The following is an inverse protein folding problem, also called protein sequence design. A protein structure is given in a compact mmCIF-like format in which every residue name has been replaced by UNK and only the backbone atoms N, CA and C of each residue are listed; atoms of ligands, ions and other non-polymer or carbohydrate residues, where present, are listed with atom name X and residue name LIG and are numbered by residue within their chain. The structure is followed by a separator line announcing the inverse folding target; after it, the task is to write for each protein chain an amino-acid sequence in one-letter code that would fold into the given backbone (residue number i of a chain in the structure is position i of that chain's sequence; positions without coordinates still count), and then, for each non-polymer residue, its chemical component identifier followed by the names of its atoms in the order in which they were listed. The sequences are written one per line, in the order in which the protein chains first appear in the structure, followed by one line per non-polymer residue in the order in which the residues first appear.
data_IF_931514509258
#
_entry.id   IF_931514509258
#
_cell.length_a   1.000
_cell.length_b   1.000
_cell.length_c   1.000
_cell.angle_alpha   90.00
_cell.angle_beta   90.00
_cell.angle_gamma   90.00
#
_symmetry.space_group_name_H-M   'P 1'
#
loop_
_entity.id
_entity.type
_entity.pdbx_description
1 polymer ?
#
# COMPACT_ATOMS: atom_id res chain seq x y z
N UNK A 1 -42.23 -8.51 -10.12
CA UNK A 1 -41.00 -8.57 -10.49
C UNK A 1 -40.22 -9.15 -10.17
N UNK A 2 -40.15 -10.31 -10.48
CA UNK A 2 -38.78 -12.11 -9.85
C UNK A 2 -37.71 -11.51 -8.85
N UNK A 3 -37.40 -11.09 -8.10
CA UNK A 3 -35.92 -10.96 -7.71
C UNK A 3 -35.39 -12.61 -7.82
N UNK A 4 -34.65 -12.76 -8.46
CA UNK A 4 -34.12 -14.49 -8.64
C UNK A 4 -32.81 -13.93 -7.69
N UNK A 5 -33.53 -14.25 -6.26
CA UNK A 5 -31.86 -14.27 -5.14
C UNK A 5 -31.21 -14.91 -5.86
N UNK A 6 -29.63 -14.48 -6.44
CA UNK A 6 -28.75 -15.44 -6.80
C UNK A 6 -28.10 -16.55 -5.51
N UNK A 7 -28.39 -17.67 -5.46
CA UNK A 7 -27.83 -18.13 -4.07
C UNK A 7 -26.28 -19.06 -3.89
N UNK A 8 -25.93 -17.79 -3.02
CA UNK A 8 -24.24 -18.00 -2.81
C UNK A 8 -24.23 -19.13 -1.99
N UNK A 9 -23.63 -20.11 -2.32
CA UNK A 9 -23.17 -21.49 -1.67
C UNK A 9 -22.31 -21.49 -0.61
N UNK A 10 -22.33 -21.93 0.64
CA UNK A 10 -21.36 -22.08 1.65
C UNK A 10 -19.84 -22.26 1.24
N UNK A 11 -19.50 -22.92 0.45
CA UNK A 11 -18.71 -23.13 -0.25
C UNK A 11 -18.20 -22.19 -1.47
N UNK A 12 -18.66 -21.40 -2.20
CA UNK A 12 -18.29 -20.20 -2.73
C UNK A 12 -17.59 -19.09 -1.43
N UNK A 13 -18.60 -19.03 -0.69
CA UNK A 13 -18.00 -17.79 0.87
C UNK A 13 -16.54 -18.67 1.01
N UNK A 14 -16.67 -19.86 1.03
CA UNK A 14 -15.10 -20.43 1.95
C UNK A 14 -14.18 -19.89 1.00
N UNK A 15 -14.36 -20.61 -0.52
CA UNK A 15 -13.54 -20.28 -1.04
C UNK A 15 -12.76 -18.34 -1.64
N UNK A 16 -13.40 -17.81 -1.45
CA UNK A 16 -13.20 -16.32 -1.37
C UNK A 16 -12.91 -16.03 -0.19
N UNK A 17 -13.29 -16.56 0.82
CA UNK A 17 -12.54 -16.20 2.09
C UNK A 17 -11.07 -16.55 2.39
N UNK A 18 -10.86 -18.06 1.58
CA UNK A 18 -9.58 -18.25 1.32
C UNK A 18 -8.84 -17.62 0.71
N UNK A 19 -9.08 -17.46 -0.13
CA UNK A 19 -8.16 -16.16 -1.27
C UNK A 19 -7.88 -15.64 -1.00
N UNK A 20 -8.82 -14.28 -0.34
CA UNK A 20 -8.77 -13.00 0.05
C UNK A 20 -8.46 -12.85 1.88
N UNK A 21 -8.95 -14.12 2.36
CA UNK A 21 -8.68 -13.46 4.20
C UNK A 21 -9.65 -13.01 4.43
N UNK A 22 -10.63 -12.19 4.13
CA UNK A 22 -11.95 -10.95 4.57
C UNK A 22 -12.67 -11.70 5.20
N UNK A 23 -13.35 -11.29 6.40
CA UNK A 23 -14.31 -11.63 7.07
C UNK A 23 -15.83 -12.49 6.28
N UNK A 24 -15.89 -13.38 7.30
CA UNK A 24 -16.98 -14.28 6.33
C UNK A 24 -18.22 -13.79 5.51
N UNK A 25 -19.03 -12.60 6.42
CA UNK A 25 -19.96 -12.21 6.20
C UNK A 25 -19.16 -11.11 5.01
N UNK A 26 -18.36 -10.30 4.93
CA UNK A 26 -18.05 -9.69 3.77
C UNK A 26 -17.77 -10.39 3.01
N UNK A 27 -17.09 -12.02 2.89
CA UNK A 27 -17.33 -12.84 1.48
C UNK A 27 -18.78 -12.94 1.46
N UNK A 28 -19.15 -13.15 1.64
CA UNK A 28 -20.50 -13.28 1.37
C UNK A 28 -21.29 -12.70 0.69
N UNK A 29 -20.98 -11.14 0.95
CA UNK A 29 -21.92 -9.86 1.24
C UNK A 29 -21.16 -9.34 -0.14
N UNK A 30 -19.88 -9.73 -0.36
CA UNK A 30 -19.14 -9.23 -1.48
C UNK A 30 -19.99 -10.14 -2.95
N UNK A 31 -19.95 -11.36 -2.85
CA UNK A 31 -20.38 -12.38 -3.66
C UNK A 31 -22.09 -12.04 -4.02
N UNK A 32 -22.63 -11.91 -3.07
CA UNK A 32 -24.37 -11.71 -3.23
C UNK A 32 -24.63 -10.09 -4.56
N UNK A 33 -23.16 -8.99 -3.80
CA UNK A 33 -23.57 -7.63 -4.79
C UNK A 33 -22.93 -8.47 -5.90
N UNK A 34 -21.86 -9.36 -6.49
CA UNK A 34 -21.11 -9.54 -7.34
C UNK A 34 -21.89 -10.78 -8.29
N UNK A 35 -23.32 -11.13 -7.66
CA UNK A 35 -24.23 -12.07 -8.21
C UNK A 35 -23.15 -13.66 -8.38
N UNK A 36 -22.81 -13.78 -7.64
CA UNK A 36 -21.87 -15.04 -7.46
C UNK A 36 -20.83 -15.05 -8.17
N UNK A 37 -20.16 -13.83 -8.93
CA UNK A 37 -19.09 -13.64 -10.04
C UNK A 37 -17.89 -13.40 -8.57
N UNK A 38 -17.05 -14.48 -8.74
CA UNK A 38 -15.60 -14.52 -7.65
C UNK A 38 -14.92 -13.58 -8.03
N UNK A 39 -14.41 -13.13 -9.42
CA UNK A 39 -13.30 -11.98 -9.04
C UNK A 39 -13.96 -10.74 -9.30
N UNK A 40 -15.21 -10.53 -9.79
CA UNK A 40 -15.92 -8.82 -9.07
C UNK A 40 -15.70 -9.00 -7.55
N UNK A 41 -16.09 -10.50 -6.49
CA UNK A 41 -16.25 -9.99 -5.48
C UNK A 41 -15.54 -9.71 -4.67
N UNK A 42 -14.22 -9.96 -5.20
CA UNK A 42 -12.16 -10.07 -4.59
C UNK A 42 -11.93 -8.01 -5.29
N UNK A 43 -12.55 -7.96 -6.51
CA UNK A 43 -12.63 -6.23 -6.97
C UNK A 43 -13.42 -5.30 -5.68
N UNK A 44 -14.57 -6.13 -5.44
CA UNK A 44 -15.57 -5.27 -4.12
C UNK A 44 -14.88 -5.71 -2.78
N UNK A 45 -14.49 -6.62 -2.60
CA UNK A 45 -13.62 -6.67 -1.40
C UNK A 45 -12.05 -5.86 -1.02
N UNK A 46 -11.51 -5.85 -2.41
CA UNK A 46 -10.57 -4.73 -2.08
C UNK A 46 -10.92 -3.13 -2.41
N UNK A 47 -12.04 -2.80 -2.59
CA UNK A 47 -12.82 -1.34 -2.41
C UNK A 47 -13.29 -0.87 -1.15
N UNK A 48 -13.73 -2.56 -0.55
CA UNK A 48 -14.34 -1.76 0.97
C UNK A 48 -13.07 -1.95 2.16
N UNK A 49 -12.06 -2.68 1.63
CA UNK A 49 -11.17 -2.72 2.22
C UNK A 49 -9.94 -1.86 2.46
N UNK A 50 -10.45 -0.69 1.51
CA UNK A 50 -9.65 0.76 1.09
C UNK A 50 -10.61 1.39 2.04
N UNK A 51 -11.52 1.58 2.16
CA UNK A 51 -12.50 2.50 2.99
C UNK A 51 -12.93 1.93 4.53
N UNK A 52 -12.52 1.28 4.61
CA UNK A 52 -12.07 0.49 5.87
C UNK A 52 -10.76 1.26 6.47
N UNK A 53 -10.02 0.58 5.56
CA UNK A 53 -8.42 1.53 5.76
C UNK A 53 -8.39 3.04 5.92
N UNK A 54 -9.60 3.70 4.91
CA UNK A 54 -9.27 5.08 5.19
C UNK A 54 -10.38 5.83 6.36
N UNK A 55 -11.35 4.99 6.51
CA UNK A 55 -12.14 5.25 8.06
C UNK A 55 -11.34 5.03 9.48
N UNK A 56 -10.10 4.11 9.13
CA UNK A 56 -9.21 3.52 10.49
C UNK A 56 -8.01 4.86 10.50
N UNK A 57 -7.82 5.50 9.35
CA UNK A 57 -6.69 5.73 9.06
C UNK A 57 -6.10 6.77 10.23
N UNK A 58 -7.06 7.86 10.93
CA UNK A 58 -6.72 8.59 11.82
C UNK A 58 -6.57 8.18 13.41
N UNK A 59 -6.93 6.46 13.56
CA UNK A 59 -6.40 6.17 14.83
C UNK A 59 -5.16 5.61 14.59
N UNK A 60 -4.59 6.15 16.38
CA UNK A 60 -3.80 6.21 16.64
C UNK A 60 -3.07 4.59 16.88
N UNK A 61 -1.61 4.97 16.42
CA UNK A 61 -1.05 3.48 15.87
C UNK A 61 0.06 3.25 17.11
N UNK A 62 -0.33 2.55 18.19
CA UNK A 62 0.75 3.17 19.22
C UNK A 62 1.49 1.89 19.67
N UNK A 63 1.21 0.44 19.19
CA UNK A 63 1.94 -0.52 19.18
C UNK A 63 2.26 -0.94 17.45
N UNK A 64 3.10 -2.32 17.58
CA UNK A 64 3.01 -3.20 16.66
C UNK A 64 4.64 -3.55 16.82
N UNK A 65 5.36 -3.62 15.64
CA UNK A 65 6.76 -4.62 15.19
C UNK A 65 7.72 -3.82 14.37
N UNK A 66 9.64 -3.81 14.81
CA UNK A 66 10.70 -3.90 14.26
C UNK A 66 10.65 -4.82 13.47
N UNK A 67 10.97 -4.84 12.02
CA UNK A 67 11.66 -6.30 11.37
C UNK A 67 12.56 -5.68 10.44
N UNK A 68 13.87 -6.76 10.67
CA UNK A 68 14.77 -6.33 9.76
C UNK A 68 15.08 -7.69 8.32
N UNK A 69 15.48 -7.06 7.47
CA UNK A 69 15.19 -7.82 6.30
C UNK A 69 16.92 -7.46 5.41
N UNK A 70 17.51 -9.01 5.63
CA UNK A 70 19.05 -9.20 4.77
C UNK A 70 19.05 -9.68 3.57
N UNK A 71 19.96 -9.00 2.58
CA UNK A 71 19.57 -10.08 1.37
C UNK A 71 20.67 -9.96 0.90
N UNK A 72 20.89 -11.06 0.10
CA UNK A 72 22.27 -11.14 -1.08
C UNK A 72 23.15 -11.72 -0.22
N UNK A 73 23.21 -12.25 0.57
CA UNK A 73 24.52 -12.67 1.62
C UNK A 73 24.73 -11.40 2.62
N UNK A 74 24.03 -10.05 2.84
CA UNK A 74 24.50 -9.35 3.71
C UNK A 74 24.92 -7.96 2.95
N UNK A 75 24.56 -8.01 1.47
CA UNK A 75 24.65 -6.82 0.75
C UNK A 75 23.46 -5.94 0.59
N UNK A 76 22.56 -6.35 1.34
CA UNK A 76 21.59 -4.99 1.09
C UNK A 76 20.91 -5.33 2.37
N UNK A 77 20.44 -4.54 3.20
CA UNK A 77 20.21 -4.30 4.89
C UNK A 77 18.97 -3.19 4.71
N UNK A 78 17.86 -3.80 5.81
CA UNK A 78 16.43 -3.11 5.80
C UNK A 78 15.77 -2.93 6.88
N UNK A 79 16.00 -2.03 7.80
CA UNK A 79 15.00 -1.77 8.77
C UNK A 79 13.96 -1.38 8.73
N UNK A 80 12.27 -1.59 8.98
CA UNK A 80 11.13 -0.90 9.03
C UNK A 80 10.73 -0.86 10.05
N UNK A 81 9.74 0.01 11.14
CA UNK A 81 9.40 0.14 12.19
C UNK A 81 7.48 0.01 11.47
N UNK A 82 6.65 -0.95 11.33
CA UNK A 82 5.25 -0.75 11.12
C UNK A 82 4.14 -1.09 12.30
N UNK A 83 3.10 0.13 12.62
CA UNK A 83 2.78 0.44 13.86
C UNK A 83 1.32 -0.24 13.22
N UNK A 84 0.81 -0.46 14.47
CA UNK A 84 -0.75 -0.95 14.56
C UNK A 84 -1.16 -0.64 16.21
N UNK A 85 -2.76 -0.74 16.20
CA UNK A 85 -3.42 0.06 17.68
C UNK A 85 -3.07 -0.88 18.44
N UNK A 86 -3.12 -2.40 18.38
CA UNK A 86 -2.34 -3.18 19.65
C UNK A 86 -1.33 -3.86 19.62
N UNK A 87 -1.43 -4.64 20.52
CA UNK A 87 0.06 -5.66 20.92
C UNK A 87 -0.32 -7.24 20.60
N UNK A 88 -1.60 -7.11 20.56
CA UNK A 88 -2.39 -8.43 20.35
C UNK A 88 -2.25 -8.57 18.78
N UNK A 89 -2.54 -7.74 17.91
CA UNK A 89 -1.85 -7.73 16.61
C UNK A 89 -1.06 -8.07 16.45
N UNK A 90 0.08 -6.97 16.58
CA UNK A 90 1.35 -7.19 16.32
C UNK A 90 2.03 -8.59 16.28
N UNK A 91 1.23 -9.42 17.33
CA UNK A 91 1.88 -11.05 17.13
C UNK A 91 1.35 -11.89 16.53
N UNK A 92 0.07 -11.62 15.87
CA UNK A 92 -0.15 -12.34 14.55
C UNK A 92 0.69 -12.63 13.30
N UNK A 93 0.51 -13.87 13.29
CA UNK A 93 1.43 -14.15 11.77
C UNK A 93 0.64 -13.74 10.50
N UNK A 94 -0.38 -13.04 10.57
CA UNK A 94 -0.92 -11.75 9.46
C UNK A 94 -0.16 -10.95 9.41
N UNK A 95 -0.04 -10.20 11.07
CA UNK A 95 1.07 -8.82 10.93
C UNK A 95 1.84 -9.41 10.68
N UNK A 96 2.99 -10.11 11.45
CA UNK A 96 4.71 -10.57 10.99
C UNK A 96 4.98 -10.77 9.48
N UNK A 97 3.80 -11.17 8.96
CA UNK A 97 4.12 -11.70 7.49
C UNK A 97 4.33 -9.86 6.61
N UNK A 98 2.84 -9.35 7.15
CA UNK A 98 3.38 -8.11 6.39
C UNK A 98 4.31 -7.23 6.61
N UNK A 99 4.72 -7.11 7.57
CA UNK A 99 6.19 -6.54 8.07
C UNK A 99 7.27 -6.77 7.21
N UNK A 100 7.62 -8.80 7.76
CA UNK A 100 8.47 -9.44 6.63
C UNK A 100 8.21 -8.38 5.19
N UNK A 101 7.43 -8.60 4.25
CA UNK A 101 6.96 -8.77 2.80
C UNK A 101 7.59 -7.05 2.61
N UNK A 102 6.69 -6.07 3.81
CA UNK A 102 7.26 -4.48 3.59
C UNK A 102 8.90 -4.27 3.06
N UNK A 103 9.81 -5.33 4.28
CA UNK A 103 10.88 -5.19 4.56
C UNK A 103 11.89 -5.58 3.11
N UNK A 104 11.00 -6.68 2.70
CA UNK A 104 12.12 -7.77 1.90
C UNK A 104 11.20 -6.32 0.40
N UNK A 105 10.65 -5.88 0.52
CA UNK A 105 9.96 -5.03 -0.90
C UNK A 105 10.90 -3.98 -0.69
N UNK A 106 11.11 -2.94 0.24
CA UNK A 106 12.20 -1.91 0.54
C UNK A 106 13.23 -2.25 0.02
N UNK A 107 14.11 -3.53 0.71
CA UNK A 107 15.06 -4.18 -0.43
C UNK A 107 14.94 -3.66 -1.48
N UNK A 108 14.31 -4.48 -2.49
CA UNK A 108 14.38 -4.54 -3.70
C UNK A 108 13.89 -3.43 -4.14
N UNK A 109 13.38 -2.92 -4.12
CA UNK A 109 12.09 -1.42 -4.89
C UNK A 109 12.96 -0.24 -4.09
N UNK A 110 13.85 -0.25 -3.26
CA UNK A 110 14.40 1.00 -2.50
C UNK A 110 13.68 2.34 -2.38
N UNK A 111 12.55 2.58 -2.34
CA UNK A 111 11.91 3.64 -1.84
C UNK A 111 12.49 4.77 -1.45
N UNK A 112 11.90 5.90 -1.45
CA UNK A 112 12.92 7.47 -0.60
C UNK A 112 11.53 8.22 -0.11
N UNK A 113 10.32 7.67 -0.15
CA UNK A 113 9.33 7.87 0.45
C UNK A 113 8.46 7.01 0.90
N UNK A 114 7.87 7.25 2.57
CA UNK A 114 6.46 6.22 2.58
C UNK A 114 5.31 6.25 2.16
N UNK A 115 4.90 7.66 1.64
CA UNK A 115 3.41 8.52 1.37
C UNK A 115 4.11 9.55 0.22
N UNK A 116 3.51 9.46 -0.41
CA UNK A 116 2.89 11.26 -1.46
C UNK A 116 3.33 12.67 -0.75
N UNK A 117 2.46 12.13 0.82
CA UNK A 117 2.53 13.55 1.27
C UNK A 117 4.04 13.81 2.33
N UNK A 118 4.69 13.10 2.17
CA UNK A 118 6.38 12.81 2.92
C UNK A 118 7.18 13.45 1.67
N UNK A 119 7.08 13.36 0.46
CA UNK A 119 7.74 14.20 -0.10
C UNK A 119 7.89 15.40 -0.13
N UNK A 120 9.29 16.16 -0.53
CA UNK A 120 9.44 17.27 0.17
C UNK A 120 9.08 18.16 -0.77
N UNK A 121 8.84 19.40 -0.60
CA UNK A 121 8.77 20.41 -1.72
C UNK A 121 9.82 21.02 -2.78
N UNK A 122 11.17 20.13 -2.22
CA UNK A 122 12.15 20.80 -3.27
C UNK A 122 12.29 19.72 -4.36
N UNK A 123 12.17 18.38 -3.78
CA UNK A 123 11.94 16.69 -4.58
C UNK A 123 10.77 16.74 -5.34
N UNK A 124 9.25 17.32 -5.23
CA UNK A 124 8.72 17.89 -5.58
C UNK A 124 8.60 18.91 -7.15
N UNK A 125 8.95 19.93 -6.83
CA UNK A 125 9.29 21.21 -7.77
C UNK A 125 10.57 20.47 -8.41
N UNK A 126 11.28 20.22 -8.01
CA UNK A 126 12.54 19.65 -9.18
C UNK A 126 12.23 18.74 -10.15
N UNK A 127 10.88 17.95 -9.64
CA UNK A 127 10.80 16.78 -10.53
C UNK A 127 9.67 17.07 -11.44
N UNK A 128 8.74 18.19 -10.73
CA UNK A 128 7.69 18.53 -11.90
C UNK A 128 8.71 19.51 -12.96
N UNK A 129 9.76 20.36 -12.49
CA UNK A 129 9.88 20.93 -13.54
C UNK A 129 10.53 20.46 -14.58
N UNK A 130 11.46 19.65 -14.16
CA UNK A 130 12.16 18.31 -14.98
C UNK A 130 10.97 18.38 -15.93
N UNK A 131 10.16 17.54 -15.80
CA UNK A 131 8.49 17.30 -16.57
C UNK A 131 8.40 18.51 -17.29
N UNK A 132 7.74 19.95 -16.84
CA UNK A 132 7.34 20.58 -17.84
C UNK A 132 8.20 20.76 -18.72
N UNK A 133 9.57 21.33 -18.53
CA UNK A 133 10.30 21.42 -19.39
C UNK A 133 10.29 20.68 -20.62
N UNK A 134 10.44 19.06 -20.67
CA UNK A 134 10.18 18.36 -21.58
C UNK A 134 8.69 18.09 -21.73
N UNK A 135 7.68 18.65 -21.51
CA UNK A 135 6.43 18.60 -21.93
C UNK A 135 6.70 19.82 -23.04
N UNK A 136 7.02 21.30 -22.60
CA UNK A 136 7.34 22.13 -23.65
C UNK A 136 8.20 21.94 -24.91
N UNK A 137 9.13 20.98 -24.72
CA UNK A 137 10.14 20.93 -25.69
C UNK A 137 9.37 19.92 -26.57
N UNK A 138 8.17 18.89 -26.33
CA UNK A 138 7.47 18.43 -27.30
C UNK A 138 6.31 19.01 -28.39
N UNK A 139 6.04 20.47 -27.81
CA UNK A 139 5.59 21.06 -28.63
C UNK A 139 3.85 20.73 -29.06
N UNK A 140 3.03 20.28 -28.29
CA UNK A 140 2.30 19.71 -27.83
C UNK A 140 1.33 20.68 -27.00
N UNK A 141 0.04 20.78 -27.40
CA UNK A 141 -0.42 22.32 -26.82
C UNK A 141 -0.60 22.10 -25.04
N UNK A 142 -0.66 23.66 -24.17
CA UNK A 142 -0.82 23.63 -23.34
C UNK A 142 -1.85 22.59 -22.31
N UNK A 143 -2.98 21.84 -22.47
CA UNK A 143 -3.82 20.85 -22.07
C UNK A 143 -3.52 19.68 -21.47
N UNK A 144 -3.11 19.40 -23.20
CA UNK A 144 -1.78 18.03 -23.49
C UNK A 144 -0.82 17.81 -22.10
N UNK A 145 0.08 18.81 -22.39
CA UNK A 145 1.64 18.99 -21.48
C UNK A 145 1.02 18.55 -20.25
N UNK A 146 0.28 19.43 -19.93
CA UNK A 146 0.12 19.35 -18.41
C UNK A 146 -0.52 18.24 -18.16
N UNK A 147 -1.65 17.65 -18.80
CA UNK A 147 -1.73 15.89 -18.75
C UNK A 147 -0.56 15.27 -18.30
N UNK A 148 0.17 15.63 -19.22
CA UNK A 148 1.53 14.54 -19.78
C UNK A 148 2.73 14.94 -18.44
N UNK A 149 2.46 15.78 -17.64
CA UNK A 149 3.34 16.49 -16.51
C UNK A 149 2.54 15.20 -15.54
N UNK A 150 1.42 15.53 -15.07
CA UNK A 150 0.55 14.98 -14.50
C UNK A 150 0.48 13.38 -14.18
N UNK A 151 0.95 12.51 -15.57
CA UNK A 151 0.87 11.68 -15.76
C UNK A 151 2.34 10.86 -15.20
N UNK A 152 3.23 12.11 -15.40
CA UNK A 152 4.54 11.24 -15.23
C UNK A 152 5.07 11.47 -13.92
N UNK A 153 4.34 12.85 -13.04
CA UNK A 153 4.37 12.82 -11.49
C UNK A 153 3.32 11.62 -10.79
N UNK A 154 2.78 10.85 -11.86
CA UNK A 154 2.01 9.42 -10.68
C UNK A 154 3.17 8.91 -11.22
N UNK A 155 3.94 8.20 -12.24
CA UNK A 155 4.89 7.33 -12.17
C UNK A 155 6.61 7.74 -10.89
N UNK A 156 6.30 9.08 -10.81
CA UNK A 156 7.84 9.48 -9.95
C UNK A 156 7.24 8.75 -8.58
N UNK A 157 5.46 9.05 -8.41
CA UNK A 157 5.13 8.49 -6.95
C UNK A 157 5.45 7.47 -6.66
N UNK A 158 5.10 6.15 -7.92
CA UNK A 158 5.20 4.73 -8.03
C UNK A 158 6.00 4.31 -7.77
N UNK A 159 7.86 5.55 -8.55
CA UNK A 159 8.79 5.16 -7.99
C UNK A 159 9.51 5.13 -6.60
N UNK A 160 8.93 6.17 -6.36
CA UNK A 160 10.16 6.58 -5.26
C UNK A 160 8.98 7.18 -3.58
N UNK A 161 7.45 6.36 -3.99
CA UNK A 161 6.66 6.26 -2.68
C UNK A 161 6.02 4.87 -2.33
N UNK A 162 6.82 4.25 -0.87
CA UNK A 162 6.36 3.37 -0.52
C UNK A 162 5.01 2.27 -1.03
N UNK A 163 4.08 3.57 -0.22
CA UNK A 163 3.00 3.14 -0.50
C UNK A 163 2.17 3.06 -1.94
N UNK A 164 2.68 3.22 -2.95
CA UNK A 164 2.33 3.20 -4.35
C UNK A 164 3.28 2.90 -4.76
N UNK A 165 4.17 1.90 -4.86
CA UNK A 165 4.88 0.79 -4.87
C UNK A 165 3.91 -0.71 -5.34
N UNK A 166 4.00 -1.01 -6.43
CA UNK A 166 3.41 -2.50 -6.78
C UNK A 166 4.19 -3.41 -6.22
N UNK A 167 3.43 -4.14 -5.54
CA UNK A 167 4.54 -5.39 -4.64
C UNK A 167 5.09 -6.19 -5.29
N UNK A 168 6.57 -6.38 -4.76
CA UNK A 168 7.43 -7.52 -5.46
C UNK A 168 6.74 -8.76 -5.70
N UNK A 169 5.65 -9.29 -4.95
CA UNK A 169 5.30 -10.67 -5.11
C UNK A 169 4.18 -10.57 -6.02
N UNK A 170 3.74 -9.67 -6.42
CA UNK A 170 2.43 -9.45 -6.45
C UNK A 170 1.98 -8.21 -7.65
N UNK A 171 2.53 -8.28 -8.60
CA UNK A 171 2.57 -6.71 -9.14
C UNK A 171 1.30 -5.88 -9.82
N UNK A 172 0.62 -6.88 -9.07
CA UNK A 172 -1.35 -6.17 -9.50
C UNK A 172 -1.76 -5.52 -8.28
N UNK A 173 -1.21 -5.55 -6.98
CA UNK A 173 -1.43 -4.94 -5.80
C UNK A 173 -0.45 -3.88 -5.46
N UNK A 174 -0.49 -2.56 -5.01
CA UNK A 174 -0.12 -1.59 -4.29
C UNK A 174 0.44 -1.87 -3.14
N UNK A 175 1.48 -1.65 -2.39
CA UNK A 175 1.80 -1.67 -0.88
C UNK A 175 0.52 -1.03 -0.22
N UNK A 176 0.00 0.25 -0.75
CA UNK A 176 -0.98 0.53 0.09
C UNK A 176 -2.50 -0.30 -0.07
N UNK A 177 -2.60 -0.87 -0.88
CA UNK A 177 -3.73 -1.96 -1.04
C UNK A 177 -3.10 -3.49 -0.62
N UNK A 178 -2.03 -3.66 0.01
CA UNK A 178 -1.76 -4.34 1.05
C UNK A 178 -2.08 -4.83 1.89
N UNK A 179 -1.43 -3.18 2.28
CA UNK A 179 -1.88 -3.03 3.97
C UNK A 179 -3.45 -2.75 3.98
N UNK A 180 -4.11 -2.09 3.14
CA UNK A 180 -5.81 -2.09 3.18
C UNK A 180 -6.36 -3.27 3.34
N UNK A 181 -5.77 -4.38 2.86
CA UNK A 181 -6.41 -5.60 3.04
C UNK A 181 -6.08 -6.46 4.41
N UNK A 182 -4.78 -5.94 4.83
CA UNK A 182 -4.73 -6.67 6.11
C UNK A 182 -5.41 -6.01 7.43
N UNK A 183 -5.64 -4.58 6.75
CA UNK A 183 -6.14 -3.55 7.72
C UNK A 183 -8.25 -4.22 8.27
N UNK A 184 -8.36 -4.66 6.69
CA UNK A 184 -9.96 -5.30 6.48
C UNK A 184 -9.57 -6.39 7.35
N UNK A 185 -8.63 -7.33 7.18
CA UNK A 185 -8.63 -8.61 7.86
C UNK A 185 -8.42 -8.50 9.61
N UNK A 186 -7.71 -8.04 9.85
CA UNK A 186 -7.56 -7.90 11.26
C UNK A 186 -8.02 -6.64 12.13
N UNK A 187 -8.95 -5.67 11.49
CA UNK A 187 -9.61 -4.84 11.88
C UNK A 187 -8.75 -3.65 12.69
N UNK A 188 -8.23 -3.10 12.58
CA UNK A 188 -7.01 -2.03 13.42
C UNK A 188 -6.44 -1.23 12.10
N UNK A 189 -6.36 -0.05 12.30
CA UNK A 189 -5.26 0.73 11.46
C UNK A 189 -4.04 -0.17 11.46
N UNK A 190 -2.70 0.32 10.42
CA UNK A 190 -2.02 -0.85 9.73
C UNK A 190 -0.91 0.45 9.49
N UNK A 191 0.12 0.86 9.88
CA UNK A 191 0.80 2.28 8.89
C UNK A 191 2.32 1.72 9.41
N UNK A 192 3.02 2.54 8.38
CA UNK A 192 4.57 2.15 8.11
C UNK A 192 4.68 3.64 8.53
N UNK A 193 5.88 3.52 10.07
CA UNK A 193 6.46 5.08 10.67
C UNK A 193 7.67 5.07 9.91
N UNK A 194 8.62 4.08 9.83
CA UNK A 194 9.89 4.80 9.16
C UNK A 194 10.64 3.52 8.54
N UNK A 195 11.52 3.76 8.10
CA UNK A 195 13.04 2.37 7.47
C UNK A 195 13.93 2.84 7.29
N UNK A 196 15.18 2.09 7.16
CA UNK A 196 16.48 2.65 6.85
C UNK A 196 16.59 1.30 6.08
N UNK A 197 17.53 1.66 4.60
CA UNK A 197 17.66 0.69 3.44
C UNK A 197 19.35 1.29 3.32
N UNK A 198 20.06 -0.04 3.82
CA UNK A 198 21.61 0.34 3.52
C UNK A 198 21.85 -1.34 2.53
N UNK A 199 22.88 -0.55 1.41
CA UNK A 199 23.37 -1.16 0.26
C UNK A 199 25.37 -0.68 0.26
N UNK A 200 25.48 -2.27 0.02
CA UNK A 200 26.84 -2.33 0.22
C UNK A 200 27.47 -1.11 -1.62
N UNK A 201 28.38 -0.62 -1.01
CA UNK A 201 29.04 0.19 -2.29
C UNK A 201 28.05 1.22 -2.76
N UNK A 202 27.17 1.65 -2.03
CA UNK A 202 26.36 3.24 -2.03
C UNK A 202 26.79 3.80 -0.42
N UNK A 203 26.98 5.03 -1.27
CA UNK A 203 28.13 6.27 -0.33
C UNK A 203 27.26 6.62 1.01
N UNK A 204 25.59 6.22 1.17
CA UNK A 204 24.49 6.58 2.38
C UNK A 204 23.91 5.83 2.01
N UNK A 205 22.63 5.90 2.99
CA UNK A 205 21.80 5.04 3.60
C UNK A 205 20.37 5.26 2.61
N UNK A 206 19.40 5.16 2.37
CA UNK A 206 17.84 5.15 1.99
C UNK A 206 17.31 5.52 3.74
N UNK A 207 16.99 6.54 4.08
CA UNK A 207 16.27 6.91 5.47
C UNK A 207 14.86 7.67 4.90
N UNK A 208 13.70 6.71 5.37
CA UNK A 208 12.23 7.89 5.31
C UNK A 208 11.48 7.61 6.90
N UNK A 209 11.19 8.68 6.91
CA UNK A 209 10.24 8.80 8.04
C UNK A 209 8.53 9.12 8.07
N UNK A 210 8.12 9.26 8.39
CA UNK A 210 6.37 9.13 7.89
C UNK A 210 6.04 10.81 8.44
N UNK A 211 5.42 12.34 7.77
CA UNK A 211 5.51 13.26 8.71
C UNK A 211 4.40 12.95 9.44
N UNK A 212 4.61 13.42 10.81
CA UNK A 212 3.45 13.27 12.20
C UNK A 212 1.97 13.70 11.44
N UNK A 213 1.02 12.99 11.85
CA UNK A 213 -0.41 13.44 11.73
C UNK A 213 -0.50 15.05 12.43
N UNK A 214 -0.67 15.75 11.55
CA UNK A 214 -0.95 17.00 12.07
C UNK A 214 -2.19 17.05 13.28
N UNK A 215 -1.83 16.62 14.29
CA UNK A 215 -3.32 16.75 15.37
C UNK A 215 -4.43 17.17 15.10
N UNK A 216 -5.63 16.68 14.59
CA UNK A 216 -6.85 17.06 14.81
C UNK A 216 -6.84 18.23 15.97
N UNK A 217 -6.92 19.30 15.77
CA UNK A 217 -6.74 20.50 16.58
C UNK A 217 -8.45 20.14 16.51
#
# INVERSE_FOLDING_TARGET
MSTTTVNISAAQVKDLRERTGAPMMDCKQALTEAKGDMEQAIVILRKRGAAVAQKKATRVTSEGSVASYIHAGGKIGVLVEVNCESDFVARTDDFKELVHDIAMHIAASDPKFIRKEDVTAEAYARERDIYLAQAKASGKPDHIAEKMVEGKMGKFYEEVCLYEQPFIKDQTVSISQLIATKIGKLAENISVRRFARFKVGEAGETIATSKPEAKAE
#
